data_IF_773245734048
#
_entry.id   IF_773245734048
#
_cell.length_a   1.000
_cell.length_b   1.000
_cell.length_c   1.000
_cell.angle_alpha   90.00
_cell.angle_beta   90.00
_cell.angle_gamma   90.00
#
_symmetry.space_group_name_H-M   'P 1'
#
loop_
_entity.id
_entity.type
_entity.pdbx_description
1 polymer ?
#
# COMPACT_ATOMS: atom_id res chain seq x y z
N UNK A 1 16.06 -8.90 2.18
CA UNK A 1 15.83 -8.51 3.35
C UNK A 1 14.62 -7.63 3.33
N UNK A 2 15.33 -6.10 2.79
CA UNK A 2 14.55 -4.89 2.82
C UNK A 2 12.42 -5.24 2.63
N UNK A 3 12.74 -6.05 1.12
CA UNK A 3 10.94 -6.29 0.91
C UNK A 3 10.60 -7.53 1.62
N UNK A 4 11.26 -8.61 1.91
CA UNK A 4 10.86 -9.29 3.28
C UNK A 4 10.07 -8.69 4.09
N UNK A 5 11.05 -8.16 4.80
CA UNK A 5 10.69 -7.07 6.18
C UNK A 5 9.19 -6.24 6.05
N UNK A 6 9.25 -6.05 4.88
CA UNK A 6 7.76 -5.05 4.28
C UNK A 6 6.42 -5.86 3.61
N UNK A 7 7.24 -7.40 3.47
CA UNK A 7 6.17 -8.21 2.94
C UNK A 7 5.32 -8.79 4.69
N UNK A 8 6.13 -8.95 5.31
CA UNK A 8 6.42 -9.23 6.96
C UNK A 8 5.13 -8.38 7.52
N UNK A 9 5.52 -7.35 7.47
CA UNK A 9 4.58 -5.77 7.91
C UNK A 9 3.43 -5.64 7.11
N UNK A 10 3.18 -6.06 6.09
CA UNK A 10 1.93 -6.14 5.32
C UNK A 10 0.83 -7.16 5.71
N UNK A 11 2.07 -8.19 5.90
CA UNK A 11 0.68 -9.49 6.99
C UNK A 11 0.34 -8.99 8.09
N UNK A 12 1.07 -8.36 9.04
CA UNK A 12 0.85 -7.96 10.04
C UNK A 12 0.01 -6.66 10.12
N UNK A 13 0.05 -5.92 9.53
CA UNK A 13 -1.23 -4.58 9.12
C UNK A 13 -2.76 -5.62 8.49
N UNK A 14 -2.19 -6.42 7.52
CA UNK A 14 -3.67 -7.05 6.96
C UNK A 14 -4.72 -7.69 8.20
N UNK A 15 -3.47 -8.63 9.06
CA UNK A 15 -3.84 -9.24 10.23
C UNK A 15 -4.84 -8.42 11.21
N UNK A 16 -3.82 -7.07 11.89
CA UNK A 16 -4.38 -6.15 12.39
C UNK A 16 -5.85 -5.38 11.96
N UNK A 17 -5.72 -5.10 10.54
CA UNK A 17 -7.28 -5.06 9.98
C UNK A 17 -8.05 -5.63 10.20
N UNK A 18 -7.72 -6.88 9.97
CA UNK A 18 -8.93 -8.26 9.95
C UNK A 18 -9.29 -8.26 10.90
N UNK A 19 -8.64 -8.27 12.06
CA UNK A 19 -8.70 -8.61 13.45
C UNK A 19 -9.29 -7.17 14.37
N UNK A 20 -8.64 -6.47 14.77
CA UNK A 20 -8.70 -5.21 15.16
C UNK A 20 -9.63 -4.42 14.94
N UNK A 21 -9.76 -4.18 13.39
CA UNK A 21 -10.65 -2.89 12.98
C UNK A 21 -12.04 -3.86 12.59
N UNK A 22 -12.17 -4.85 13.06
CA UNK A 22 -13.31 -5.04 12.61
C UNK A 22 -14.55 -4.93 13.89
N UNK A 23 -13.89 -5.11 15.36
CA UNK A 23 -14.24 -4.41 16.27
C UNK A 23 -14.74 -2.98 16.17
N UNK A 24 -14.03 -2.28 15.47
CA UNK A 24 -14.47 -0.92 15.31
C UNK A 24 -15.87 -0.14 14.87
N UNK A 25 -16.48 0.64 15.76
CA UNK A 25 -17.45 1.42 15.25
C UNK A 25 -17.37 1.54 13.71
N UNK A 26 -19.05 1.25 13.18
CA UNK A 26 -19.33 1.57 11.81
C UNK A 26 -18.89 2.81 11.10
N UNK A 27 -19.09 3.98 12.05
CA UNK A 27 -18.46 5.34 11.85
C UNK A 27 -17.41 5.68 11.97
N UNK A 28 -16.08 4.83 12.73
CA UNK A 28 -15.11 5.05 12.23
C UNK A 28 -14.32 4.52 11.16
N UNK A 29 -15.38 4.02 10.48
CA UNK A 29 -14.49 3.01 9.44
C UNK A 29 -13.42 2.16 9.35
N UNK A 30 -13.21 1.45 8.17
CA UNK A 30 -11.77 0.61 8.41
C UNK A 30 -10.83 0.30 7.09
N UNK A 31 -9.60 1.69 7.67
CA UNK A 31 -8.59 1.65 6.59
C UNK A 31 -8.36 0.65 6.27
N UNK A 32 -8.19 1.01 4.92
CA UNK A 32 -7.02 0.08 4.01
C UNK A 32 -5.42 0.32 4.26
N UNK A 33 -5.18 -0.57 5.38
CA UNK A 33 -3.46 -0.77 5.36
C UNK A 33 -2.79 -0.84 4.69
N UNK A 34 -3.42 -2.07 4.30
CA UNK A 34 -2.44 -3.09 3.07
C UNK A 34 -2.28 -1.75 1.61
N UNK A 35 -3.84 -1.22 0.43
CA UNK A 35 -3.56 -0.26 -0.10
C UNK A 35 -2.36 0.88 0.50
N UNK A 36 -2.25 1.48 1.77
CA UNK A 36 -1.04 2.34 2.26
C UNK A 36 -0.11 1.77 1.83
N UNK A 37 0.27 0.89 2.27
CA UNK A 37 1.31 0.56 2.13
C UNK A 37 2.04 -0.13 0.81
N UNK A 38 1.18 -0.49 -0.48
CA UNK A 38 1.46 -0.73 -1.77
C UNK A 38 1.62 0.92 -2.56
N UNK A 39 0.86 2.07 -2.11
CA UNK A 39 1.22 3.20 -2.74
C UNK A 39 2.52 3.51 -2.17
N UNK A 40 2.90 3.62 -0.94
CA UNK A 40 3.85 3.78 -0.54
C UNK A 40 5.27 2.77 -1.09
N UNK A 41 5.27 1.94 -1.51
CA UNK A 41 5.70 1.07 -2.11
C UNK A 41 6.14 1.62 -3.57
N UNK A 42 5.55 2.06 -4.33
CA UNK A 42 5.27 3.06 -5.57
C UNK A 42 6.18 3.59 -5.77
N UNK A 43 6.34 4.95 -4.47
CA UNK A 43 7.25 5.73 -4.05
C UNK A 43 8.65 5.10 -4.15
N UNK A 44 8.75 4.25 -2.92
CA UNK A 44 9.91 3.66 -2.71
C UNK A 44 10.92 3.02 -3.16
N UNK A 45 10.26 1.87 -3.88
CA UNK A 45 10.46 0.51 -4.36
C UNK A 45 10.77 0.19 -5.78
N UNK A 46 11.94 -0.36 -6.12
CA UNK A 46 12.30 -0.52 -7.50
C UNK A 46 10.89 -1.33 -8.19
N UNK A 47 10.69 -1.51 -9.36
CA UNK A 47 9.63 -1.64 -10.22
C UNK A 47 9.27 -3.20 -9.23
N UNK A 48 10.05 -4.02 -9.66
CA UNK A 48 9.84 -5.56 -9.19
C UNK A 48 9.90 -5.94 -8.07
N UNK A 49 10.54 -5.19 -7.02
CA UNK A 49 10.07 -5.82 -5.46
C UNK A 49 8.87 -4.74 -5.08
N UNK A 50 8.33 -4.26 -5.44
CA UNK A 50 7.37 -3.54 -5.70
C UNK A 50 6.41 -4.32 -6.03
N UNK A 51 6.19 -4.98 -7.43
CA UNK A 51 5.21 -5.54 -7.73
C UNK A 51 5.03 -6.83 -6.89
N UNK A 52 5.53 -7.31 -6.43
CA UNK A 52 5.58 -8.58 -6.07
C UNK A 52 5.65 -8.29 -4.53
N UNK A 53 5.74 -7.28 -3.77
CA UNK A 53 4.59 -6.92 -2.48
C UNK A 53 3.50 -6.51 -2.59
N UNK A 54 3.06 -5.65 -3.84
CA UNK A 54 1.98 -5.81 -4.29
C UNK A 54 1.00 -7.12 -4.37
N UNK A 55 1.54 -7.83 -5.14
CA UNK A 55 1.14 -8.79 -5.14
C UNK A 55 0.82 -9.98 -4.45
N UNK A 56 1.63 -10.09 -3.48
CA UNK A 56 1.43 -10.92 -2.13
C UNK A 56 0.73 -10.51 -1.22
N UNK A 57 0.11 -8.83 -1.25
CA UNK A 57 -0.46 -8.27 -0.59
C UNK A 57 -1.82 -8.67 -0.78
N UNK A 58 -2.20 -8.25 -2.34
CA UNK A 58 -3.24 -8.43 -2.52
C UNK A 58 -3.92 -10.01 -2.76
N UNK A 59 -2.98 -10.65 -3.19
CA UNK A 59 -3.51 -12.15 -2.99
C UNK A 59 -4.03 -12.47 -1.81
N UNK A 60 -3.25 -11.37 -0.46
CA UNK A 60 -3.63 -12.26 0.86
C UNK A 60 -5.07 -11.64 0.96
N UNK A 61 -5.24 -10.64 0.39
CA UNK A 61 -6.96 -9.89 0.94
C UNK A 61 -8.08 -10.55 0.55
N UNK A 62 -7.67 -10.97 -1.32
CA UNK A 62 -8.79 -12.12 -1.68
C UNK A 62 -8.93 -13.28 -0.54
N UNK A 63 -7.62 -14.13 -0.34
CA UNK A 63 -8.35 -15.33 0.45
C UNK A 63 -8.97 -14.58 2.17
N UNK A 64 -8.39 -13.56 2.64
CA UNK A 64 -8.89 -12.77 4.15
C UNK A 64 -10.26 -12.67 3.55
N UNK A 65 -10.55 -11.62 2.48
CA UNK A 65 -12.19 -11.34 2.38
C UNK A 65 -13.01 -12.27 1.75
N UNK A 66 -12.46 -13.70 1.06
CA UNK A 66 -13.47 -14.14 0.26
C UNK A 66 -14.35 -13.88 -0.54
N UNK A 67 -13.42 -12.98 -1.22
CA UNK A 67 -14.23 -11.99 -2.75
C UNK A 67 -13.43 -13.06 -3.78
N UNK A 68 -13.72 -13.34 -5.07
CA UNK A 68 -13.42 -13.56 -6.20
C UNK A 68 -12.17 -13.29 -6.15
N UNK A 69 -11.35 -14.69 -6.28
CA UNK A 69 -9.21 -14.37 -6.28
C UNK A 69 -9.12 -13.80 -8.00
N UNK A 70 -7.97 -12.82 -7.54
CA UNK A 70 -7.63 -12.08 -8.79
C UNK A 70 -8.15 -10.56 -8.72
N UNK A 71 -8.97 -10.19 -8.04
CA UNK A 71 -9.98 -8.61 -7.99
C UNK A 71 -8.93 -7.79 -7.60
N UNK A 72 -8.62 -8.14 -6.10
CA UNK A 72 -7.92 -7.43 -5.43
C UNK A 72 -6.14 -7.04 -5.91
N UNK A 73 -5.70 -8.00 -6.13
CA UNK A 73 -4.17 -8.14 -6.94
C UNK A 73 -4.02 -7.37 -7.87
N UNK A 74 -5.16 -7.39 -8.71
CA UNK A 74 -5.45 -6.72 -10.46
C UNK A 74 -5.15 -4.81 -10.11
N UNK A 75 -6.39 -4.72 -9.31
CA UNK A 75 -6.52 -3.16 -8.74
C UNK A 75 -5.43 -2.68 -8.74
N UNK A 76 -5.06 -3.07 -7.10
CA UNK A 76 -3.55 -3.02 -6.58
C UNK A 76 -2.23 -3.08 -7.58
N UNK A 77 -2.52 -3.59 -8.61
CA UNK A 77 -1.06 -3.43 -9.70
C UNK A 77 -1.43 -2.20 -10.40
N UNK A 78 -2.83 -1.82 -10.72
CA UNK A 78 -3.00 -0.82 -11.66
C UNK A 78 -2.79 0.20 -10.95
N UNK A 79 -2.87 0.35 -10.11
CA UNK A 79 -2.58 1.45 -8.72
C UNK A 79 -1.28 1.79 -9.09
N UNK A 80 -0.35 0.51 -8.57
CA UNK A 80 1.15 0.56 -8.69
C UNK A 80 1.70 1.23 -9.32
N UNK A 81 1.25 0.83 -10.91
CA UNK A 81 1.87 1.36 -11.69
C UNK A 81 1.77 2.54 -12.07
N UNK A 82 0.54 2.75 -12.13
CA UNK A 82 0.18 4.40 -12.13
C UNK A 82 0.85 5.62 -11.43
N UNK A 83 0.69 5.57 -9.67
CA UNK A 83 1.20 5.74 -9.27
C UNK A 83 3.15 5.67 -9.47
N UNK A 84 3.53 4.81 -9.70
CA UNK A 84 4.92 4.37 -10.16
C UNK A 84 5.07 5.47 -11.20
N UNK A 85 4.50 5.29 -12.47
CA UNK A 85 4.35 6.31 -13.30
C UNK A 85 4.37 7.76 -13.01
N UNK A 86 3.28 8.03 -12.27
CA UNK A 86 2.96 9.28 -12.00
C UNK A 86 4.47 10.02 -10.94
N UNK A 87 5.22 9.31 -10.04
CA UNK A 87 6.07 8.82 -8.89
C UNK A 87 7.48 9.57 -9.77
N UNK A 88 7.39 8.91 -10.95
CA UNK A 88 9.06 9.11 -11.78
C UNK A 88 9.23 10.46 -12.41
N UNK A 89 8.00 11.20 -12.98
CA UNK A 89 8.42 12.37 -13.28
C UNK A 89 8.32 13.53 -11.85
N UNK A 90 8.82 14.73 -11.57
CA UNK A 90 9.60 14.77 -11.14
C UNK A 90 8.94 15.89 -9.88
N UNK A 91 7.72 16.36 -10.74
CA UNK A 91 6.55 17.08 -10.11
C UNK A 91 6.02 16.30 -8.92
N UNK A 92 5.85 14.96 -9.03
CA UNK A 92 5.11 14.47 -7.58
C UNK A 92 5.90 13.89 -6.80
N UNK A 93 7.59 13.83 -6.46
CA UNK A 93 8.37 13.91 -5.84
C UNK A 93 8.00 14.33 -4.40
N UNK A 94 7.57 15.57 -4.19
CA UNK A 94 7.41 16.17 -3.29
C UNK A 94 6.70 15.41 -2.20
N UNK A 95 6.66 15.30 -0.67
CA UNK A 95 5.67 14.86 0.39
C UNK A 95 4.92 15.16 0.32
N UNK A 96 4.56 16.91 0.10
CA UNK A 96 3.01 17.20 -0.63
C UNK A 96 1.93 16.70 -1.38
N UNK A 97 2.67 16.10 -2.15
CA UNK A 97 1.75 15.38 -3.24
C UNK A 97 1.31 13.77 -2.50
N UNK A 98 2.10 13.11 -1.70
CA UNK A 98 2.10 12.11 -1.59
C UNK A 98 0.89 11.27 -0.81
N UNK A 99 0.32 11.94 0.12
CA UNK A 99 -0.90 11.82 0.86
C UNK A 99 -2.00 12.24 -0.32
N UNK A 100 -1.92 13.69 -0.60
CA UNK A 100 -3.34 13.51 -1.88
C UNK A 100 -3.94 12.43 -2.90
N UNK A 101 -2.44 12.39 -3.24
CA UNK A 101 -2.29 10.94 -4.39
C UNK A 101 -3.07 9.45 -3.92
N UNK A 102 -2.57 9.77 -2.57
CA UNK A 102 -3.17 8.13 -2.24
C UNK A 102 -4.94 7.98 -1.73
N UNK A 103 -5.32 9.51 -1.68
CA UNK A 103 -6.57 9.58 -1.21
C UNK A 103 -7.26 9.57 -2.71
N UNK A 104 -6.98 9.91 -3.88
CA UNK A 104 -7.60 10.26 -5.45
C UNK A 104 -7.14 8.64 -5.67
N UNK A 105 -6.12 8.31 -5.80
CA UNK A 105 -6.14 6.71 -6.36
C UNK A 105 -6.64 5.24 -5.54
N UNK A 106 -7.30 5.79 -3.99
CA UNK A 106 -8.55 5.02 -3.79
C UNK A 106 -9.61 5.14 -3.91
N UNK A 107 -9.91 6.62 -4.13
CA UNK A 107 -10.99 7.38 -4.67
C UNK A 107 -11.48 6.82 -6.34
N UNK A 108 -10.31 6.25 -7.29
CA UNK A 108 -10.47 6.37 -8.18
C UNK A 108 -10.10 4.47 -8.56
N UNK A 109 -9.75 3.83 -7.65
CA UNK A 109 -10.13 2.87 -7.24
C UNK A 109 -11.49 1.89 -7.04
N UNK A 110 -12.53 2.82 -6.07
CA UNK A 110 -13.94 2.35 -5.65
C UNK A 110 -14.71 2.19 -6.43
N UNK A 111 -14.47 3.53 -7.59
CA UNK A 111 -15.34 4.02 -8.09
C UNK A 111 -14.66 2.23 -10.05
N UNK A 112 -13.79 2.07 -10.20
CA UNK A 112 -13.32 1.17 -10.86
C UNK A 112 -14.17 -0.25 -10.22
N UNK A 113 -13.79 -0.31 -9.06
CA UNK A 113 -14.39 -1.55 -8.21
C UNK A 113 -15.57 -2.08 -8.67
N UNK A 114 -16.75 -0.61 -8.28
CA UNK A 114 -18.02 -0.64 -8.37
C UNK A 114 -18.60 -0.75 -10.26
N UNK A 115 -18.03 -0.05 -11.11
CA UNK A 115 -18.13 -0.67 -12.14
C UNK A 115 -18.19 -2.05 -12.78
N UNK A 116 -16.98 -2.10 -12.03
CA UNK A 116 -16.41 -3.76 -12.78
C UNK A 116 -17.54 -5.09 -11.91
N UNK A 117 -18.14 -4.63 -10.79
CA UNK A 117 -19.30 -5.33 -9.88
C UNK A 117 -20.52 -4.97 -10.96
N UNK A 118 -20.87 -3.79 -11.26
CA UNK A 118 -21.78 -3.76 -11.93
C UNK A 118 -21.80 -4.46 -13.52
N UNK A 119 -21.01 -4.61 -13.89
CA UNK A 119 -20.73 -5.35 -15.38
C UNK A 119 -20.71 -6.94 -15.21
N UNK A 120 -19.94 -7.41 -14.51
CA UNK A 120 -20.31 -8.74 -14.03
C UNK A 120 -21.12 -9.23 -13.18
N UNK A 121 -21.26 -8.23 -12.44
CA UNK A 121 -22.82 -9.49 -11.29
C UNK A 121 -23.68 -8.60 -10.90
N UNK A 122 -24.67 -8.29 -11.65
CA UNK A 122 -25.63 -6.83 -11.47
C UNK A 122 -26.54 -7.40 -10.00
N UNK A 123 -26.65 -8.78 -9.73
CA UNK A 123 -26.93 -8.97 -8.27
C UNK A 123 -27.12 -8.62 -7.33
N UNK A 124 -25.37 -8.91 -7.36
CA UNK A 124 -24.66 -8.85 -6.18
C UNK A 124 -23.79 -7.21 -5.68
N UNK A 125 -24.87 -6.32 -6.11
CA UNK A 125 -24.14 -5.22 -6.27
C UNK A 125 -23.77 -4.65 -4.59
N UNK A 126 -22.58 -3.82 -4.04
CA UNK A 126 -22.24 -3.71 -2.78
C UNK A 126 -23.19 -2.19 -3.06
N UNK A 127 -23.78 -2.07 -1.53
CA UNK A 127 -24.64 -0.60 -1.54
C UNK A 127 -23.60 0.48 -1.61
N UNK A 128 -23.82 1.15 -2.62
CA UNK A 128 -23.06 2.46 -3.45
C UNK A 128 -24.07 3.58 -2.67
N UNK A 129 -23.18 4.27 -1.58
CA UNK A 129 -23.32 5.87 -1.09
C UNK A 129 -22.16 6.84 -1.42
N UNK A 130 -22.62 7.41 -1.92
CA UNK A 130 -21.35 9.18 -2.64
C UNK A 130 -21.18 9.12 -0.71
N UNK A 131 -21.49 9.27 0.25
CA UNK A 131 -21.28 9.73 1.87
C UNK A 131 -20.39 8.94 2.65
N UNK A 132 -20.45 7.21 2.10
CA UNK A 132 -19.45 6.71 2.49
C UNK A 132 -17.93 6.12 1.91
N UNK A 133 -18.18 6.14 0.52
CA UNK A 133 -17.02 6.42 -0.23
C UNK A 133 -15.92 7.42 0.17
N UNK A 134 -16.87 8.65 0.30
CA UNK A 134 -15.63 9.83 0.30
C UNK A 134 -15.16 10.03 1.68
N UNK A 135 -16.27 9.60 2.87
CA UNK A 135 -15.60 9.03 4.54
C UNK A 135 -14.86 8.02 4.29
N UNK A 136 -14.74 7.00 3.81
CA UNK A 136 -13.84 5.79 3.68
C UNK A 136 -12.29 6.22 3.19
N UNK A 137 -12.47 7.54 2.32
CA UNK A 137 -11.66 8.07 1.48
C UNK A 137 -10.66 9.19 2.41
N UNK A 138 -11.83 9.66 3.13
CA UNK A 138 -10.68 10.72 3.97
C UNK A 138 -10.18 9.84 5.49
N UNK A 139 -11.12 8.67 5.80
CA UNK A 139 -10.25 7.92 6.88
C UNK A 139 -9.04 7.52 6.46
N UNK A 140 -9.03 7.04 5.43
CA UNK A 140 -7.65 6.23 4.65
C UNK A 140 -7.04 7.34 4.48
N UNK A 141 -7.17 8.58 4.22
CA UNK A 141 -6.14 10.19 3.44
C UNK A 141 -6.03 10.38 5.36
N UNK A 142 -6.57 10.30 6.38
CA UNK A 142 -5.93 10.53 7.53
C UNK A 142 -4.90 9.58 8.22
N UNK A 143 -5.79 8.06 8.15
CA UNK A 143 -4.42 7.15 8.50
C UNK A 143 -3.70 7.37 7.44
N UNK A 144 -3.16 7.52 6.20
CA UNK A 144 -1.91 7.26 5.51
C UNK A 144 -1.14 7.95 6.19
N UNK A 145 -1.43 9.21 6.92
CA UNK A 145 -0.32 10.25 7.25
C UNK A 145 0.85 10.07 8.48
N UNK A 146 0.36 8.75 9.46
CA UNK A 146 0.92 8.07 10.45
C UNK A 146 1.44 6.88 9.85
N UNK A 147 1.29 6.08 9.11
CA UNK A 147 1.44 5.04 8.37
C UNK A 147 3.04 5.18 7.45
N UNK A 148 2.50 6.62 6.68
CA UNK A 148 3.63 7.09 6.14
C UNK A 148 5.26 7.25 6.30
N UNK A 149 4.32 7.96 7.71
CA UNK A 149 5.69 7.86 8.85
C UNK A 149 6.36 7.40 9.52
N UNK A 150 5.48 6.12 9.78
CA UNK A 150 5.84 4.70 10.03
C UNK A 150 6.59 4.21 9.25
N UNK A 151 6.11 3.69 7.93
CA UNK A 151 7.07 3.27 6.92
C UNK A 151 8.22 3.92 6.65
N UNK A 152 7.72 5.14 6.20
CA UNK A 152 9.33 6.04 5.67
C UNK A 152 10.66 5.88 6.92
N UNK A 153 10.28 5.64 8.31
CA UNK A 153 10.85 5.44 9.76
C UNK A 153 11.46 3.85 9.54
N UNK A 154 10.71 3.51 9.10
CA UNK A 154 11.39 1.86 9.30
C UNK A 154 12.59 1.47 8.09
N UNK A 155 11.77 1.98 6.84
CA UNK A 155 12.51 1.86 5.25
C UNK A 155 14.03 2.52 5.61
N UNK A 156 14.31 4.02 6.19
CA UNK A 156 15.53 4.30 6.44
C UNK A 156 16.27 3.73 7.79
N UNK A 157 15.78 3.41 8.62
CA UNK A 157 16.44 2.49 9.66
C UNK A 157 16.75 0.89 9.27
N UNK A 158 15.93 0.61 8.33
CA UNK A 158 16.66 -0.97 8.01
C UNK A 158 17.82 -0.40 6.54
N UNK A 159 17.72 0.72 5.63
CA UNK A 159 18.50 0.85 4.70
C UNK A 159 19.80 1.48 5.12
N UNK A 160 19.93 2.66 6.01
CA UNK A 160 20.93 3.06 7.07
C UNK A 160 21.99 2.13 7.66
N UNK A 161 21.15 0.96 8.13
CA UNK A 161 22.20 -0.51 9.12
C UNK A 161 22.89 -0.83 7.80
N UNK A 162 22.19 -1.08 6.64
CA UNK A 162 22.54 -1.98 5.14
C UNK A 162 23.83 -1.05 4.79
N UNK A 163 23.94 0.30 4.83
CA UNK A 163 25.08 1.09 4.29
C UNK A 163 25.93 0.83 5.05
N UNK A 164 25.94 1.08 6.37
CA UNK A 164 26.50 0.93 7.52
C UNK A 164 27.23 -0.46 7.52
N UNK A 165 26.77 -1.87 7.40
CA UNK A 165 27.24 -2.87 7.60
C UNK A 165 28.10 -3.26 6.18
N UNK A 166 27.63 -2.56 4.94
CA UNK A 166 28.39 -2.88 3.66
C UNK A 166 29.96 -2.10 3.96
N UNK A 167 29.43 -0.55 4.58
CA UNK A 167 31.11 0.00 4.80
C UNK A 167 32.21 -0.37 5.71
N UNK A 168 31.40 -1.06 6.60
CA UNK A 168 32.60 -1.77 7.53
C UNK A 168 33.20 -3.25 6.94
N UNK A 169 32.28 -3.77 6.13
CA UNK A 169 32.89 -4.85 5.09
C UNK A 169 33.75 -4.55 4.11
N UNK A 170 33.71 -3.76 3.83
CA UNK A 170 34.99 -2.54 3.15
C UNK A 170 36.04 -2.20 3.79
N UNK A 171 35.75 -1.78 5.16
CA UNK A 171 37.06 -0.99 5.86
C UNK A 171 37.71 -2.04 6.00
N UNK A 172 37.46 -3.43 6.44
CA UNK A 172 38.72 -4.56 6.54
C UNK A 172 39.16 -4.84 5.26
N UNK A 173 39.77 -4.05 3.86
CA UNK A 173 40.00 -4.42 3.33
C UNK A 173 41.35 -3.25 2.96
N UNK A 174 42.35 -3.04 3.56
CA UNK A 174 43.64 -2.06 3.47
C UNK A 174 44.53 -3.20 3.75
N UNK A 175 45.22 -3.31 2.92
CA UNK A 175 46.35 -2.06 2.71
C UNK A 175 47.68 -2.34 3.56
N UNK A 176 48.29 -2.96 3.25
CA UNK A 176 49.84 -3.23 3.82
C UNK A 176 50.57 -4.61 3.61
N UNK A 177 50.75 -5.16 2.22
CA UNK A 177 51.34 -5.83 1.67
C UNK A 177 51.82 -5.88 0.10
#
# INVERSE_FOLDING_TARGET
>A
MLPLAFVLLGFLLITVQTTLFYHFPHWLGRPDLAFILVVFSAYKFSWFPGLLLAFLLGWLMDVTSGIFLGTYPLLVFLVFAIVKFLSQNSSVKETAFQIPLVGVSYFIVQCVFYLFFSLTHPGALPPWSWSRVVQETLILLVASIPCFVFFNWMYEKITTRRIAAKSLKRGGGNRFR
#
